data_IF_954171813637
#
_entry.id   IF_954171813637
#
_cell.length_a   1.000
_cell.length_b   1.000
_cell.length_c   1.000
_cell.angle_alpha   90.00
_cell.angle_beta   90.00
_cell.angle_gamma   90.00
#
_symmetry.space_group_name_H-M   'P 1'
#
loop_
_entity.id
_entity.type
_entity.pdbx_description
1 polymer ?
#
# COMPACT_ATOMS: atom_id res chain seq x y z
N UNK A 1 1.37 -10.84 -3.05
CA UNK A 1 3.30 -11.13 -2.41
C UNK A 1 2.70 -11.19 -1.33
N UNK A 2 3.22 -12.82 -0.83
CA UNK A 2 3.24 -13.52 0.67
C UNK A 2 4.65 -12.44 1.38
N UNK A 3 4.30 -13.08 3.04
CA UNK A 3 5.51 -12.64 3.86
C UNK A 3 6.85 -12.89 4.01
N UNK A 4 7.24 -13.67 2.84
CA UNK A 4 8.41 -14.46 2.54
C UNK A 4 8.90 -13.69 1.19
N UNK A 5 8.20 -12.94 0.70
CA UNK A 5 8.52 -12.18 -0.84
C UNK A 5 9.07 -10.81 -0.08
N UNK A 6 8.57 -10.27 0.93
CA UNK A 6 8.85 -9.21 1.79
C UNK A 6 10.04 -8.78 2.23
N UNK A 7 10.76 -7.59 1.79
CA UNK A 7 11.94 -6.96 2.86
C UNK A 7 11.79 -7.89 4.31
N UNK A 8 13.15 -7.78 4.50
CA UNK A 8 13.07 -8.73 6.02
C UNK A 8 12.39 -7.70 7.61
N UNK A 9 12.99 -6.35 7.02
CA UNK A 9 12.54 -5.17 7.64
C UNK A 9 10.37 -5.62 8.13
N UNK A 10 10.12 -5.75 7.03
CA UNK A 10 8.67 -5.35 7.08
C UNK A 10 7.93 -6.98 7.77
N UNK A 11 8.94 -8.09 7.37
CA UNK A 11 8.16 -9.28 7.91
C UNK A 11 7.54 -9.62 9.12
N UNK A 12 8.10 -8.52 10.35
CA UNK A 12 7.58 -8.09 11.82
C UNK A 12 6.28 -7.38 11.79
N UNK A 13 5.47 -6.61 11.19
CA UNK A 13 4.41 -6.23 10.63
C UNK A 13 3.23 -6.73 9.91
N UNK A 14 3.29 -8.16 9.19
CA UNK A 14 2.34 -8.36 8.40
C UNK A 14 2.36 -10.33 9.08
N UNK A 15 0.82 -10.70 8.48
CA UNK A 15 0.91 -11.89 8.49
C UNK A 15 1.26 -12.93 7.33
N UNK A 16 0.88 -14.25 7.89
CA UNK A 16 1.16 -14.94 6.26
C UNK A 16 1.07 -14.68 5.28
N UNK A 17 -0.49 -14.37 5.19
CA UNK A 17 -0.99 -13.64 3.91
C UNK A 17 -0.69 -12.70 3.28
N UNK A 18 0.39 -11.74 4.42
CA UNK A 18 0.42 -10.12 3.66
C UNK A 18 -0.09 -9.35 3.92
N UNK A 19 -0.84 -9.28 5.21
CA UNK A 19 -1.66 -8.32 5.81
C UNK A 19 -1.32 -7.50 6.82
N UNK A 20 -1.01 -6.11 6.68
CA UNK A 20 -0.64 -5.52 7.67
C UNK A 20 -1.07 -5.35 8.72
N UNK A 21 -0.32 -5.98 10.08
CA UNK A 21 -1.76 -6.73 11.23
C UNK A 21 -0.76 -5.56 12.55
N UNK A 22 -0.07 -4.40 12.18
CA UNK A 22 0.23 -3.48 12.95
C UNK A 22 1.38 -1.50 12.14
N UNK A 23 0.70 -0.88 12.25
CA UNK A 23 1.03 0.27 11.61
C UNK A 23 2.77 0.28 12.02
N UNK A 24 4.06 0.65 11.32
CA UNK A 24 5.47 0.75 12.47
C UNK A 24 5.24 2.04 12.57
N UNK A 25 6.35 2.42 13.79
CA UNK A 25 6.66 3.86 13.63
C UNK A 25 7.86 4.07 13.49
N UNK A 26 9.17 3.52 12.66
CA UNK A 26 9.80 4.43 11.78
C UNK A 26 9.59 4.12 10.54
N UNK A 27 9.67 5.46 10.12
CA UNK A 27 9.35 6.41 8.54
C UNK A 27 9.53 5.34 7.61
N UNK A 28 10.86 4.92 7.47
CA UNK A 28 11.42 3.65 6.44
C UNK A 28 10.58 2.75 6.20
N UNK A 29 10.00 2.01 7.41
CA UNK A 29 9.23 1.09 7.15
C UNK A 29 7.59 1.15 6.94
N UNK A 30 7.19 2.41 7.45
CA UNK A 30 6.08 3.14 6.83
C UNK A 30 5.89 3.39 5.72
N UNK A 31 6.95 3.75 5.00
CA UNK A 31 6.85 4.04 3.58
C UNK A 31 6.92 2.42 3.23
N UNK A 32 7.21 1.42 3.48
CA UNK A 32 7.21 0.01 2.97
C UNK A 32 5.98 -0.33 3.27
N UNK A 33 5.52 -0.03 4.03
CA UNK A 33 4.22 -0.46 4.59
C UNK A 33 2.87 -0.26 3.57
N UNK A 34 3.10 1.17 3.08
CA UNK A 34 2.13 1.86 1.95
C UNK A 34 2.35 1.57 0.60
N UNK A 35 3.38 1.03 0.45
CA UNK A 35 3.89 0.56 -1.13
C UNK A 35 3.45 -0.79 -1.20
N UNK A 36 3.69 -1.79 -0.11
CA UNK A 36 2.90 -2.92 0.14
C UNK A 36 1.21 -2.77 -0.48
N UNK A 37 0.66 -1.67 0.41
CA UNK A 37 -1.14 -1.80 0.03
C UNK A 37 -0.95 -1.26 -1.23
N UNK A 38 -0.16 -0.54 -1.74
CA UNK A 38 -0.43 -0.03 -3.39
C UNK A 38 -0.10 -0.77 -4.20
N UNK A 39 0.28 -2.19 -3.77
CA UNK A 39 0.31 -3.56 -4.73
C UNK A 39 -0.86 -3.76 -5.32
N UNK A 40 -2.31 -3.36 -4.09
CA UNK A 40 -2.98 -4.00 -3.96
C UNK A 40 -4.37 -3.49 -4.94
N UNK A 41 -3.74 -2.13 -5.66
CA UNK A 41 -4.41 -1.57 -6.50
C UNK A 41 -4.22 -1.66 -7.84
N UNK A 42 -4.94 -1.69 -9.04
CA UNK A 42 -5.21 -1.86 -10.26
C UNK A 42 -4.69 -0.70 -10.89
N UNK A 43 -3.86 -0.57 -11.72
CA UNK A 43 -3.56 0.65 -12.43
C UNK A 43 -4.28 0.46 -13.78
N UNK A 44 -4.55 2.40 -13.87
CA UNK A 44 -5.53 2.49 -15.32
C UNK A 44 -7.20 2.26 -14.38
N UNK A 45 -7.35 1.48 -13.29
CA UNK A 45 -8.68 1.56 -12.90
C UNK A 45 -9.14 2.58 -11.41
N UNK A 46 -9.79 3.45 -11.88
CA UNK A 46 -10.73 4.19 -10.92
C UNK A 46 -11.56 3.56 -9.48
N UNK A 47 -11.63 4.39 -8.20
CA UNK A 47 -11.84 3.34 -6.99
C UNK A 47 -12.68 4.21 -6.71
N UNK A 48 -14.12 4.44 -5.78
CA UNK A 48 -14.76 5.11 -5.16
C UNK A 48 -13.70 5.30 -3.96
N UNK A 49 -14.18 6.00 -3.22
CA UNK A 49 -13.67 5.80 -1.23
C UNK A 49 -13.88 4.46 -1.06
N UNK A 50 -15.35 4.30 -1.15
CA UNK A 50 -16.06 2.95 -0.63
C UNK A 50 -14.83 1.45 -1.37
N UNK A 51 -14.47 1.54 -2.30
CA UNK A 51 -13.69 0.71 -2.95
C UNK A 51 -12.59 0.55 -2.35
N UNK A 52 -12.05 1.87 -2.27
CA UNK A 52 -10.13 2.21 -1.57
C UNK A 52 -10.64 1.25 0.03
N UNK A 53 -11.60 1.86 1.07
CA UNK A 53 -11.56 1.67 1.90
C UNK A 53 -12.20 -0.12 2.01
N UNK A 54 -12.82 -0.78 1.43
CA UNK A 54 -12.83 -2.27 1.00
C UNK A 54 -11.52 -2.82 1.06
N UNK A 55 -10.37 -2.10 0.26
CA UNK A 55 -9.29 -3.05 -0.19
C UNK A 55 -8.37 -2.61 0.51
N UNK A 56 -8.06 -1.79 1.76
CA UNK A 56 -7.58 -1.52 2.69
C UNK A 56 -8.42 -2.14 3.88
N UNK A 57 -8.96 -2.56 4.34
CA UNK A 57 -10.08 -3.23 4.93
C UNK A 57 -9.37 -4.93 4.86
N UNK A 58 -9.12 -5.29 3.84
CA UNK A 58 -9.39 -6.46 3.70
C UNK A 58 -7.56 -6.80 4.00
N UNK A 59 -6.46 -5.79 3.58
CA UNK A 59 -5.08 -6.16 3.56
C UNK A 59 -4.80 -5.63 5.05
N UNK A 60 -5.44 -5.41 6.17
CA UNK A 60 -4.89 -4.91 8.04
C UNK A 60 -5.78 -5.34 8.48
N UNK A 61 -5.16 -5.35 9.68
CA UNK A 61 -6.41 -5.58 10.59
C UNK A 61 -6.01 -4.82 12.03
N UNK A 62 -5.28 -3.62 12.13
CA UNK A 62 -5.84 -2.84 12.79
C UNK A 62 -7.02 -1.67 12.91
N UNK A 63 -7.40 -1.59 12.35
CA UNK A 63 -8.63 -1.25 11.78
C UNK A 63 -9.10 0.84 11.50
N UNK A 64 -7.53 1.01 10.91
CA UNK A 64 -7.56 2.04 10.48
C UNK A 64 -7.05 2.62 9.02
N UNK A 65 -7.94 2.19 8.32
CA UNK A 65 -7.66 2.51 6.81
C UNK A 65 -7.75 4.07 6.46
N UNK A 66 -8.83 4.88 7.18
CA UNK A 66 -8.51 6.00 6.83
C UNK A 66 -6.98 6.69 6.86
N UNK A 67 -6.26 6.30 8.17
CA UNK A 67 -4.59 6.33 8.06
C UNK A 67 -3.92 6.11 6.48
N UNK A 68 -4.36 5.19 6.89
CA UNK A 68 -3.93 4.04 5.28
C UNK A 68 -4.03 4.74 3.90
N UNK A 69 -5.70 5.12 4.22
CA UNK A 69 -5.82 6.03 2.82
C UNK A 69 -5.53 7.50 2.50
N UNK A 70 -4.93 7.91 3.78
CA UNK A 70 -4.16 9.11 3.97
C UNK A 70 -2.74 9.36 3.32
N UNK A 71 -1.82 8.28 3.47
CA UNK A 71 -0.60 7.83 3.49
C UNK A 71 -0.58 7.66 2.20
N UNK A 72 -1.12 6.75 1.46
CA UNK A 72 -1.02 6.15 0.07
C UNK A 72 -1.25 7.44 -0.84
N UNK A 73 -2.18 8.97 -0.82
CA UNK A 73 -2.22 9.71 -1.47
C UNK A 73 -0.89 10.52 -0.59
N UNK A 74 -0.71 11.00 0.64
CA UNK A 74 0.33 11.88 0.67
C UNK A 74 2.10 11.41 0.15
N UNK A 75 1.96 10.34 0.04
CA UNK A 75 2.97 9.70 -0.60
C UNK A 75 3.10 9.15 -1.63
N UNK A 76 2.46 10.05 -2.50
CA UNK A 76 1.77 9.82 -4.19
C UNK A 76 2.23 8.12 -4.72
N UNK A 77 1.82 7.06 -3.88
CA UNK A 77 0.80 5.78 -4.44
C UNK A 77 -0.30 6.30 -5.57
N UNK A 78 -1.09 6.80 -4.80
CA UNK A 78 -2.72 7.02 -5.26
C UNK A 78 -2.75 8.63 -4.92
N UNK A 79 -3.34 8.92 -6.80
CA UNK A 79 -3.96 10.33 -6.11
C UNK A 79 -5.80 10.11 -6.27
N UNK A 80 -5.91 10.99 -5.69
CA UNK A 80 -7.94 11.50 -5.83
C UNK A 80 -8.20 12.82 -6.09
N UNK A 81 -9.60 13.19 -6.45
CA UNK A 81 -10.10 14.11 -6.48
C UNK A 81 -10.44 14.78 -5.44
N UNK A 82 -10.13 15.76 -5.59
CA UNK A 82 -10.49 16.72 -4.00
C UNK A 82 -11.61 16.75 -3.30
N UNK A 83 -12.53 16.39 -3.96
CA UNK A 83 -13.85 15.80 -3.21
C UNK A 83 -13.67 14.27 -2.71
N UNK A 84 -12.85 13.93 -3.19
CA UNK A 84 -13.01 12.27 -2.45
C UNK A 84 -13.57 11.44 -3.51
N UNK A 85 -13.70 11.63 -4.16
CA UNK A 85 -14.95 10.98 -5.31
C UNK A 85 -14.55 9.79 -5.98
N UNK A 86 -13.12 10.10 -6.35
CA UNK A 86 -12.60 9.04 -7.10
C UNK A 86 -10.82 8.90 -6.50
N UNK A 87 -10.31 7.89 -6.66
CA UNK A 87 -8.84 7.34 -6.51
C UNK A 87 -8.44 6.60 -7.43
N UNK A 88 -7.51 6.62 -8.12
CA UNK A 88 -6.22 6.12 -9.06
C UNK A 88 -5.01 5.87 -8.31
N UNK A 89 -4.20 4.51 -9.46
CA UNK A 89 -2.84 4.17 -8.81
C UNK A 89 -2.58 6.05 -9.59
N UNK A 90 -1.45 6.40 -8.93
CA UNK A 90 -0.68 7.15 -9.79
C UNK A 90 0.38 6.61 -10.66
N UNK A 91 0.54 7.53 -11.53
CA UNK A 91 1.11 7.57 -12.93
C UNK A 91 2.73 7.19 -11.75
N UNK A 92 4.08 6.53 -11.98
CA UNK A 92 5.02 6.15 -11.57
C UNK A 92 5.12 5.44 -9.96
N UNK A 93 3.81 5.29 -9.55
CA UNK A 93 3.51 4.69 -8.58
C UNK A 93 4.19 2.72 -8.76
N UNK A 94 4.51 2.54 -9.44
CA UNK A 94 5.26 1.36 -9.80
C UNK A 94 6.35 1.21 -9.24
N UNK A 95 7.42 2.56 -9.92
CA UNK A 95 8.63 2.77 -9.57
C UNK A 95 8.75 3.06 -7.86
N UNK A 96 7.39 3.94 -7.43
CA UNK A 96 7.81 4.42 -5.70
C UNK A 96 7.80 2.94 -5.23
N UNK A 97 6.96 1.77 -6.12
CA UNK A 97 6.64 0.50 -4.80
C UNK A 97 8.30 -0.30 -5.22
N UNK A 98 8.58 0.03 -6.16
CA UNK A 98 9.55 -0.88 -6.29
C UNK A 98 11.03 -0.12 -5.62
N UNK A 99 11.14 1.46 -5.34
CA UNK A 99 11.87 1.93 -4.70
C UNK A 99 12.08 1.21 -3.06
N UNK A 100 10.81 1.25 -2.50
CA UNK A 100 10.35 0.73 -0.95
C UNK A 100 10.69 -0.68 -0.98
N UNK A 101 9.81 -1.21 -1.81
CA UNK A 101 10.07 -3.17 -1.70
C UNK A 101 11.01 -3.68 -2.02
N UNK A 102 11.92 -2.90 -2.74
CA UNK A 102 12.77 -3.84 -3.94
C UNK A 102 12.20 -4.11 -5.38
N UNK A 103 12.82 -4.52 -6.36
CA UNK A 103 12.21 -4.47 -7.17
C UNK A 103 11.06 -5.68 -7.00
N UNK A 104 9.76 -5.73 -7.49
CA UNK A 104 9.13 -6.73 -7.85
C UNK A 104 9.15 -7.44 -9.32
N UNK A 105 10.30 -8.14 -9.13
CA UNK A 105 10.91 -9.10 -10.27
C UNK A 105 12.34 -9.30 -10.56
N UNK A 106 13.11 -8.43 -9.82
CA UNK A 106 14.47 -8.66 -10.41
C UNK A 106 14.69 -10.61 -10.05
N UNK A 107 14.49 -11.24 -10.49
CA UNK A 107 14.63 -12.91 -10.69
C UNK A 107 14.63 -12.80 -12.18
N UNK A 108 15.80 -12.78 -12.93
CA UNK A 108 16.44 -12.72 -14.22
C UNK A 108 17.60 -12.38 -14.19
#
# INVERSE_FOLDING_TARGET
MRREDLPRGLRPFVDQEGRLIQWPSRFKLQQMAAALLATRFEPGRNYVEKEVNAVLVEWHTFGDWALLRRVLCDWLFLDRESDCSRYWVRPGAAERIDEQLGPAGARA
#
